data_IF_565501103307
#
_entry.id   IF_565501103307
#
_cell.length_a   1.000
_cell.length_b   1.000
_cell.length_c   1.000
_cell.angle_alpha   90.00
_cell.angle_beta   90.00
_cell.angle_gamma   90.00
#
_symmetry.space_group_name_H-M   'P 1'
#
loop_
_entity.id
_entity.type
_entity.pdbx_description
1 polymer ?
#
# COMPACT_ATOMS: atom_id res chain seq x y z
N UNK A 1 -37.60 20.85 21.85
CA UNK A 1 -36.36 19.56 21.76
C UNK A 1 -36.72 18.12 21.42
N UNK A 2 -36.05 17.93 20.31
CA UNK A 2 -35.87 17.27 18.92
C UNK A 2 -35.53 15.65 19.90
N UNK A 3 -36.12 15.06 19.94
CA UNK A 3 -35.74 13.35 20.75
C UNK A 3 -34.96 12.60 19.29
N UNK A 4 -34.07 12.47 19.06
CA UNK A 4 -33.00 11.70 18.28
C UNK A 4 -33.38 10.41 18.49
N UNK A 5 -34.24 9.23 17.64
CA UNK A 5 -34.45 8.11 17.85
C UNK A 5 -33.41 6.81 18.13
N UNK A 6 -33.10 6.36 18.48
CA UNK A 6 -31.97 5.24 19.17
C UNK A 6 -31.42 4.83 17.88
N UNK A 7 -32.12 4.22 16.65
CA UNK A 7 -31.66 3.91 15.76
C UNK A 7 -30.96 4.62 15.12
N UNK A 8 -31.49 6.37 14.88
CA UNK A 8 -30.42 7.30 13.86
C UNK A 8 -29.76 7.11 14.79
N UNK A 9 -29.63 7.67 15.93
CA UNK A 9 -28.36 7.87 16.37
C UNK A 9 -27.27 6.69 16.50
N UNK A 10 -27.70 5.11 16.19
CA UNK A 10 -26.98 4.19 16.13
C UNK A 10 -26.26 4.17 14.28
N UNK A 11 -27.30 4.56 13.36
CA UNK A 11 -26.43 4.73 12.10
C UNK A 11 -25.50 5.77 11.88
N UNK A 12 -25.91 7.18 12.53
CA UNK A 12 -24.76 7.63 12.86
C UNK A 12 -23.63 7.81 13.51
N UNK A 13 -23.31 6.52 14.35
CA UNK A 13 -22.36 5.86 15.23
C UNK A 13 -21.70 5.03 13.73
N UNK A 14 -22.53 4.31 13.44
CA UNK A 14 -22.33 3.14 12.29
C UNK A 14 -21.34 4.14 11.19
N UNK A 15 -21.91 5.03 10.57
CA UNK A 15 -21.29 5.90 9.63
C UNK A 15 -20.36 6.96 10.24
N UNK A 16 -20.11 7.44 11.59
CA UNK A 16 -18.95 8.00 11.81
C UNK A 16 -17.81 6.85 12.71
N UNK A 17 -18.11 5.62 13.06
CA UNK A 17 -17.46 4.64 12.85
C UNK A 17 -17.22 3.84 11.73
N UNK A 18 -16.63 4.31 10.56
CA UNK A 18 -16.64 3.98 9.49
C UNK A 18 -15.92 2.58 9.36
N UNK A 19 -17.09 1.27 8.97
CA UNK A 19 -16.62 0.12 8.69
C UNK A 19 -15.65 0.15 7.55
N UNK A 20 -14.28 0.75 7.79
CA UNK A 20 -13.45 0.40 6.44
C UNK A 20 -13.15 -0.89 6.86
N UNK A 21 -13.90 -1.65 5.65
CA UNK A 21 -13.97 -3.00 5.61
C UNK A 21 -12.62 -3.31 5.82
N UNK A 22 -11.85 -4.04 6.35
CA UNK A 22 -10.04 -4.25 7.20
C UNK A 22 -9.64 -5.40 5.87
N UNK A 23 -9.03 -4.94 5.17
CA UNK A 23 -8.74 -5.71 3.85
C UNK A 23 -8.31 -6.90 4.28
N UNK A 24 -8.52 -7.93 4.28
CA UNK A 24 -7.90 -9.00 4.72
C UNK A 24 -6.63 -9.40 3.41
N UNK A 25 -5.63 -9.51 4.38
CA UNK A 25 -4.04 -9.96 3.85
C UNK A 25 -3.56 -11.38 3.98
N UNK A 26 -3.12 -11.78 3.59
CA UNK A 26 -1.82 -13.23 3.63
C UNK A 26 -0.97 -13.42 3.60
N UNK A 27 -0.28 -12.50 2.85
CA UNK A 27 0.84 -12.20 2.95
C UNK A 27 1.47 -10.99 3.98
N UNK A 28 1.27 -9.90 3.77
CA UNK A 28 1.55 -8.91 5.03
C UNK A 28 0.64 -9.00 6.37
N UNK A 29 1.23 -8.67 7.22
CA UNK A 29 0.89 -8.50 9.06
C UNK A 29 -0.25 -7.48 8.64
N UNK A 30 -0.32 -7.25 10.07
CA UNK A 30 -1.10 -5.83 10.19
C UNK A 30 -0.30 -4.91 10.33
N UNK A 31 1.07 -4.83 10.42
CA UNK A 31 2.25 -3.91 11.35
C UNK A 31 3.01 -4.08 9.51
N UNK A 32 2.97 -4.42 8.47
CA UNK A 32 3.64 -4.47 7.52
C UNK A 32 2.65 -3.70 7.11
N UNK A 33 1.15 -3.72 6.96
CA UNK A 33 0.00 -3.30 6.11
C UNK A 33 0.04 -2.00 6.17
N UNK A 34 0.41 -1.44 7.64
CA UNK A 34 0.88 -0.44 7.92
C UNK A 34 1.81 0.30 7.91
N UNK A 35 3.29 0.01 7.76
CA UNK A 35 4.66 -0.09 7.07
C UNK A 35 4.53 0.84 5.94
N UNK A 36 3.66 -0.22 4.84
CA UNK A 36 3.63 -0.40 3.03
C UNK A 36 2.91 0.64 2.94
N UNK A 37 1.29 0.70 3.48
CA UNK A 37 0.64 1.77 3.02
C UNK A 37 1.11 3.13 3.49
N UNK A 38 1.70 3.72 5.03
CA UNK A 38 2.91 4.91 5.03
C UNK A 38 4.09 5.32 4.12
N UNK A 39 4.31 4.32 3.43
CA UNK A 39 5.33 4.50 2.16
C UNK A 39 4.75 5.16 0.84
N UNK A 40 3.62 3.86 0.96
CA UNK A 40 2.97 3.90 -0.64
C UNK A 40 2.41 5.76 -0.76
N UNK A 41 1.87 6.17 1.05
CA UNK A 41 1.12 7.29 0.65
C UNK A 41 1.83 8.63 0.30
N UNK A 42 3.54 8.44 0.63
CA UNK A 42 4.46 9.48 0.60
C UNK A 42 5.63 9.14 -0.81
N UNK A 43 4.89 7.66 -1.47
CA UNK A 43 5.77 7.80 -2.85
C UNK A 43 5.23 8.26 -3.99
N UNK A 44 3.57 7.60 -3.71
CA UNK A 44 2.76 7.77 -4.59
C UNK A 44 2.32 8.83 -4.94
N UNK A 45 1.78 9.91 -5.69
CA UNK A 45 1.20 11.24 -6.20
C UNK A 45 -0.68 11.00 -5.65
N UNK A 46 -0.68 10.37 -4.57
CA UNK A 46 -2.04 9.92 -4.10
C UNK A 46 -3.10 11.38 -4.20
N UNK A 47 -2.11 12.62 -3.71
CA UNK A 47 -2.54 14.07 -3.34
C UNK A 47 -2.77 14.62 -4.37
N UNK A 48 -2.34 14.39 -5.76
CA UNK A 48 -2.26 15.21 -6.96
C UNK A 48 -3.53 14.83 -7.37
N UNK A 49 -4.33 16.39 -7.68
CA UNK A 49 -5.41 16.22 -8.50
C UNK A 49 -6.04 15.36 -9.42
N UNK A 50 -6.88 14.14 -9.37
CA UNK A 50 -7.19 13.25 -10.38
C UNK A 50 -6.44 12.08 -10.58
N UNK A 51 -5.92 11.96 -9.37
CA UNK A 51 -4.92 11.09 -9.30
C UNK A 51 -5.75 9.86 -8.31
N UNK A 52 -5.63 8.84 -8.63
CA UNK A 52 -6.63 7.92 -7.61
C UNK A 52 -5.78 7.47 -7.06
N UNK A 53 -6.28 7.40 -5.45
CA UNK A 53 -6.03 7.01 -3.89
C UNK A 53 -5.37 5.42 -3.80
N UNK A 54 -5.22 4.63 -2.87
CA UNK A 54 -4.49 3.60 -3.13
C UNK A 54 -5.39 2.75 -3.35
N UNK A 55 -6.58 2.45 -2.47
CA UNK A 55 -7.91 2.07 -2.41
C UNK A 55 -8.72 2.05 -4.05
N UNK A 56 -8.29 3.26 -4.76
CA UNK A 56 -8.46 3.24 -6.41
C UNK A 56 -8.08 2.47 -7.21
N UNK A 57 -6.49 2.38 -6.64
CA UNK A 57 -5.36 1.59 -7.30
C UNK A 57 -5.37 0.46 -6.73
N UNK A 58 -6.13 -0.30 -5.74
CA UNK A 58 -6.10 -1.91 -5.61
C UNK A 58 -4.86 -1.87 -4.67
N UNK A 59 -3.88 -0.65 -4.47
CA UNK A 59 -2.15 -0.92 -4.25
C UNK A 59 -1.98 -1.95 -3.30
N UNK A 60 -2.53 -2.01 -2.04
CA UNK A 60 -2.38 -2.84 -0.68
C UNK A 60 -2.75 -4.40 -1.18
N UNK A 61 -3.97 -4.60 -1.66
CA UNK A 61 -4.50 -5.79 -2.18
C UNK A 61 -3.99 -6.39 -3.10
N UNK A 62 -3.10 -5.94 -4.10
CA UNK A 62 -2.32 -6.11 -5.50
C UNK A 62 -1.26 -6.62 -5.14
N UNK A 63 -0.87 -5.98 -4.09
CA UNK A 63 0.87 -6.17 -3.15
C UNK A 63 0.50 -7.66 -2.69
N UNK A 64 -0.29 -7.80 -1.58
CA UNK A 64 -0.35 -8.93 -1.12
C UNK A 64 -0.48 -10.12 -1.85
N UNK A 65 -1.39 -9.94 -2.83
CA UNK A 65 -1.96 -10.95 -4.09
C UNK A 65 -0.68 -11.50 -4.60
N UNK A 66 0.41 -10.49 -5.10
CA UNK A 66 1.46 -10.86 -5.97
C UNK A 66 2.68 -11.46 -4.94
N UNK A 67 2.79 -10.85 -3.86
CA UNK A 67 3.82 -11.31 -2.69
C UNK A 67 3.64 -12.15 -1.96
N UNK A 68 2.02 -13.24 -2.25
CA UNK A 68 1.44 -14.56 -1.93
C UNK A 68 1.85 -15.60 -2.74
N UNK A 69 2.17 -15.20 -3.87
CA UNK A 69 2.65 -16.51 -4.83
C UNK A 69 4.06 -16.25 -5.41
N UNK A 70 5.05 -15.41 -5.03
CA UNK A 70 6.32 -15.19 -4.52
C UNK A 70 7.47 -16.81 -4.31
N UNK A 71 8.36 -16.66 -4.25
CA UNK A 71 9.23 -18.11 -3.41
C UNK A 71 9.05 -17.45 -2.42
N UNK A 72 8.91 -18.60 -1.05
CA UNK A 72 9.69 -17.96 0.00
C UNK A 72 10.70 -17.62 0.40
N UNK A 73 11.87 -17.65 -0.11
CA UNK A 73 12.95 -16.58 0.06
C UNK A 73 12.48 -15.03 -0.48
N UNK A 74 11.91 -14.93 -1.63
CA UNK A 74 11.61 -13.46 -1.49
C UNK A 74 10.58 -13.13 -1.00
N UNK A 75 9.83 -13.77 -0.43
CA UNK A 75 9.05 -13.22 0.71
C UNK A 75 9.55 -12.94 1.91
N UNK A 76 10.03 -13.70 2.07
CA UNK A 76 11.22 -13.55 3.42
C UNK A 76 12.30 -12.27 3.42
N UNK A 77 12.73 -11.97 1.98
CA UNK A 77 13.44 -10.54 1.51
C UNK A 77 12.33 -9.57 2.51
N UNK A 78 11.31 -9.71 1.61
CA UNK A 78 10.48 -8.23 1.52
C UNK A 78 10.00 -7.99 2.40
N UNK A 79 9.92 -9.54 3.74
CA UNK A 79 9.43 -8.70 5.32
C UNK A 79 10.58 -8.48 6.22
N UNK A 80 11.57 -8.62 5.55
CA UNK A 80 13.18 -8.07 5.76
C UNK A 80 13.32 -6.66 5.51
N UNK A 81 12.89 -6.40 4.06
CA UNK A 81 12.44 -4.89 3.53
C UNK A 81 11.62 -3.88 4.14
N UNK A 82 10.63 -4.54 4.83
CA UNK A 82 9.80 -4.07 5.63
C UNK A 82 10.22 -3.73 6.84
N UNK A 83 10.67 -4.41 7.67
CA UNK A 83 11.07 -4.66 8.65
C UNK A 83 11.94 -2.90 8.82
N UNK A 84 13.03 -3.33 8.53
CA UNK A 84 14.32 -2.67 8.08
C UNK A 84 13.84 -0.84 7.91
N UNK A 85 12.81 -1.00 6.92
CA UNK A 85 12.52 0.83 6.69
C UNK A 85 11.75 1.09 7.88
N UNK A 86 10.40 0.24 8.61
CA UNK A 86 9.92 0.83 10.15
C UNK A 86 10.71 1.07 11.33
N UNK A 87 12.34 0.50 11.18
CA UNK A 87 13.46 0.79 12.14
C UNK A 87 14.32 2.09 11.72
N UNK A 88 14.61 1.80 10.32
CA UNK A 88 15.30 2.73 10.03
C UNK A 88 15.51 4.62 10.40
N UNK A 89 14.08 5.00 10.62
CA UNK A 89 14.10 6.25 11.37
C UNK A 89 15.33 6.24 12.63
N UNK A 90 15.15 5.28 13.24
CA UNK A 90 15.84 5.38 14.56
C UNK A 90 17.82 5.58 14.04
N UNK A 91 18.31 5.05 13.17
CA UNK A 91 19.45 5.46 12.75
C UNK A 91 19.72 7.20 12.03
N UNK A 92 18.41 7.71 12.00
CA UNK A 92 18.38 9.27 11.39
C UNK A 92 18.40 10.18 12.34
N UNK A 93 18.02 9.64 13.87
CA UNK A 93 17.87 10.51 15.27
C UNK A 93 16.34 10.79 15.19
N UNK A 94 15.45 9.67 14.76
CA UNK A 94 14.25 10.00 14.98
C UNK A 94 13.80 8.93 16.24
N UNK A 95 12.61 8.94 16.78
CA UNK A 95 12.39 8.72 17.80
C UNK A 95 10.86 7.56 17.75
N UNK A 96 10.65 7.53 16.43
CA UNK A 96 9.64 6.88 16.05
C UNK A 96 9.73 6.01 14.60
N UNK A 97 9.00 4.78 14.76
CA UNK A 97 8.87 4.03 13.55
C UNK A 97 8.34 4.98 12.46
N UNK A 98 8.52 4.43 11.17
CA UNK A 98 8.38 4.98 10.12
C UNK A 98 7.24 5.34 9.81
N UNK A 99 5.93 3.96 9.67
CA UNK A 99 4.54 4.12 9.75
C UNK A 99 3.44 5.11 11.30
N UNK A 100 4.69 5.28 11.92
CA UNK A 100 4.25 6.57 12.86
C UNK A 100 5.08 7.89 13.01
N UNK A 101 5.56 8.08 11.75
CA UNK A 101 6.03 9.97 11.56
C UNK A 101 4.93 10.42 10.54
N UNK A 102 4.98 11.59 11.11
CA UNK A 102 4.11 12.42 9.89
C UNK A 102 4.39 12.59 8.66
N UNK A 103 3.34 12.60 7.61
CA UNK A 103 3.89 12.58 6.29
C UNK A 103 4.97 13.29 5.70
N UNK A 104 5.11 14.59 6.22
CA UNK A 104 6.49 15.61 6.23
C UNK A 104 7.88 15.32 6.44
N UNK A 105 7.76 14.40 7.52
CA UNK A 105 8.95 13.64 8.06
C UNK A 105 9.63 12.57 7.43
N UNK A 106 8.14 11.40 6.64
CA UNK A 106 8.39 10.40 5.77
C UNK A 106 9.13 10.87 4.45
N UNK A 107 8.67 12.10 3.88
CA UNK A 107 8.96 12.54 2.88
C UNK A 107 10.87 13.03 3.20
N UNK A 108 11.04 13.79 3.80
CA UNK A 108 12.33 14.08 4.41
C UNK A 108 13.15 12.68 4.49
N UNK A 109 13.12 11.95 4.97
CA UNK A 109 13.65 10.89 5.13
C UNK A 109 14.17 10.14 3.99
N UNK A 110 12.81 10.10 3.26
CA UNK A 110 12.82 9.93 1.76
C UNK A 110 14.47 10.05 0.96
N UNK A 111 13.66 11.56 0.84
CA UNK A 111 15.15 12.58 0.52
C UNK A 111 16.29 12.03 1.09
N UNK A 112 16.45 12.07 2.18
CA UNK A 112 18.13 11.90 2.61
C UNK A 112 18.50 10.65 2.25
N UNK A 113 17.32 9.67 1.85
CA UNK A 113 17.80 8.24 1.70
C UNK A 113 18.18 7.81 0.34
N UNK A 114 17.57 9.12 -0.78
CA UNK A 114 18.04 8.98 -2.13
C UNK A 114 20.01 9.36 -2.37
N UNK A 115 20.35 10.15 -1.33
CA UNK A 115 21.40 10.17 -1.59
C UNK A 115 22.36 9.55 -0.64
N UNK A 116 22.20 8.14 -0.36
CA UNK A 116 22.70 7.57 0.72
C UNK A 116 24.08 7.17 0.17
N UNK A 117 25.05 6.38 0.93
CA UNK A 117 26.00 5.78 0.66
C UNK A 117 25.57 4.39 0.86
N UNK A 118 24.77 3.97 1.56
CA UNK A 118 24.47 2.45 2.35
C UNK A 118 23.75 1.47 1.02
N UNK A 119 24.35 0.57 0.74
CA UNK A 119 24.03 -0.42 -0.31
C UNK A 119 22.30 -0.87 -0.17
N UNK A 120 22.32 -1.15 1.37
CA UNK A 120 21.51 -1.72 2.60
C UNK A 120 19.95 -1.08 2.34
N UNK A 121 19.92 0.41 2.56
CA UNK A 121 19.43 1.42 2.44
C UNK A 121 18.74 1.50 0.95
N UNK A 122 19.57 1.97 -0.07
CA UNK A 122 19.08 1.94 -1.33
C UNK A 122 18.54 0.41 -2.00
N UNK A 123 19.25 -0.61 -1.56
CA UNK A 123 18.02 -1.62 -1.82
C UNK A 123 16.55 -1.70 -1.18
N UNK A 124 16.44 -1.60 0.18
CA UNK A 124 15.01 -1.73 0.92
C UNK A 124 13.80 -0.63 -0.25
N UNK A 125 14.81 1.00 -0.03
CA UNK A 125 14.00 2.01 -0.63
C UNK A 125 13.73 1.60 -1.89
N UNK A 126 14.44 1.36 -2.66
CA UNK A 126 14.46 1.06 -4.33
C UNK A 126 13.38 0.27 -4.55
N UNK A 127 13.42 -1.37 -4.09
CA UNK A 127 12.83 -2.59 -4.06
C UNK A 127 11.58 -2.54 -3.77
N UNK A 128 11.37 -1.23 -2.32
CA UNK A 128 10.14 -1.37 -1.94
C UNK A 128 9.27 -0.01 -3.08
N UNK A 129 9.94 0.91 -3.36
CA UNK A 129 9.67 1.55 -4.35
C UNK A 129 8.95 1.44 -5.35
N UNK A 130 10.16 0.51 -6.44
CA UNK A 130 9.42 -0.48 -7.06
C UNK A 130 8.41 -0.67 -7.32
N UNK A 131 8.26 -1.39 -6.29
CA UNK A 131 6.69 -2.92 -5.86
C UNK A 131 5.64 -1.55 -6.10
N UNK A 132 5.49 -0.56 -5.17
CA UNK A 132 4.42 0.26 -4.80
C UNK A 132 4.25 1.26 -6.12
N UNK A 133 5.14 1.20 -7.19
CA UNK A 133 4.92 1.96 -8.64
C UNK A 133 4.43 1.04 -9.40
N UNK A 134 5.14 0.45 -9.39
CA UNK A 134 4.84 -0.90 -10.08
C UNK A 134 3.41 -1.36 -10.35
N UNK A 135 2.55 -1.47 -8.99
CA UNK A 135 1.45 -1.89 -9.09
C UNK A 135 0.08 -0.83 -9.16
N UNK A 136 1.03 0.18 -8.17
CA UNK A 136 -0.24 1.58 -8.86
C UNK A 136 -0.33 2.12 -10.44
N UNK A 137 1.13 2.16 -11.03
CA UNK A 137 0.81 2.67 -13.00
C UNK A 137 0.63 1.74 -13.19
N UNK A 138 0.22 0.53 -12.90
CA UNK A 138 -0.10 -0.93 -13.52
C UNK A 138 -1.23 -0.99 -13.44
N UNK A 139 -2.05 -0.09 -12.60
CA UNK A 139 -3.76 -0.17 -12.45
C UNK A 139 -3.91 0.92 -13.19
N UNK A 140 -5.55 -0.07 -14.25
CA UNK A 140 -6.05 1.19 -15.46
C UNK A 140 -6.49 2.36 -14.98
N UNK A 141 -6.86 2.71 -13.73
CA UNK A 141 -6.79 3.84 -13.47
C UNK A 141 -6.56 5.11 -13.35
N UNK A 142 -5.24 4.75 -13.72
CA UNK A 142 -3.44 5.37 -13.85
C UNK A 142 -3.39 6.13 -14.90
N UNK A 143 -4.07 5.44 -15.67
CA UNK A 143 -3.44 5.38 -17.63
C UNK A 143 -3.49 6.29 -17.99
N UNK A 144 -4.90 7.22 -18.15
CA UNK A 144 -5.35 8.32 -18.90
C UNK A 144 -4.34 9.22 -17.87
N UNK A 145 -4.20 9.57 -16.98
CA UNK A 145 -3.66 10.50 -15.73
C UNK A 145 -2.15 10.75 -16.57
N UNK A 146 -1.59 9.41 -16.87
CA UNK A 146 0.10 9.44 -17.04
C UNK A 146 0.15 9.03 -18.84
N UNK A 147 -1.04 9.62 -19.56
CA UNK A 147 -0.90 9.58 -21.08
C UNK A 147 -0.32 8.08 -21.38
N UNK A 148 -0.55 7.35 -20.32
CA UNK A 148 -0.52 5.66 -21.54
C UNK A 148 -1.99 5.32 -21.51
N UNK A 149 -2.14 5.23 -23.04
CA UNK A 149 -3.35 4.55 -23.65
C UNK A 149 -3.75 3.36 -23.70
N UNK A 150 -2.91 2.63 -22.44
CA UNK A 150 -3.53 1.26 -22.07
C UNK A 150 -2.16 -0.16 -23.47
N UNK A 151 -1.94 -1.03 -22.99
CA UNK A 151 -1.66 -2.35 -23.64
C UNK A 151 -2.00 -2.17 -25.51
N UNK A 152 -1.21 -2.23 -26.26
CA UNK A 152 -1.30 -2.81 -27.51
C UNK A 152 -2.08 -3.61 -27.60
N UNK A 153 -3.23 -2.89 -28.76
CA UNK A 153 -4.43 -4.24 -29.17
C UNK A 153 -5.40 -4.10 -27.27
N UNK A 154 -5.05 -3.66 -26.52
CA UNK A 154 -6.07 -3.39 -25.51
C UNK A 154 -6.81 -4.83 -24.86
N UNK A 155 -5.85 -6.04 -25.01
CA UNK A 155 -6.77 -6.93 -24.70
C UNK A 155 -7.40 -6.89 -23.29
N UNK A 156 -8.86 -7.48 -22.95
CA UNK A 156 -9.14 -7.50 -21.67
C UNK A 156 -8.58 -8.51 -20.75
N UNK A 157 -8.68 -7.42 -19.49
CA UNK A 157 -8.06 -8.24 -18.69
C UNK A 157 -8.66 -9.62 -17.71
N UNK A 158 -7.66 -10.46 -17.99
CA UNK A 158 -7.80 -11.84 -17.51
C UNK A 158 -6.94 -11.96 -16.00
N UNK A 159 -7.86 -12.29 -14.98
CA UNK A 159 -7.65 -12.48 -14.26
C UNK A 159 -6.36 -13.97 -13.96
N UNK A 160 -5.31 -14.52 -13.46
CA UNK A 160 -4.72 -15.34 -13.43
C UNK A 160 -5.44 -16.83 -12.84
N UNK A 161 -4.99 -17.44 -12.59
CA UNK A 161 -5.15 -18.85 -11.40
C UNK A 161 -5.16 -18.44 -10.00
N UNK A 162 -3.84 -18.08 -9.90
CA UNK A 162 -3.37 -17.51 -8.72
C UNK A 162 -4.39 -16.81 -7.93
N UNK A 163 -4.77 -15.45 -8.81
CA UNK A 163 -5.67 -14.66 -8.65
C UNK A 163 -7.05 -14.78 -8.14
N UNK A 164 -7.49 -15.48 -8.73
CA UNK A 164 -8.90 -16.31 -8.66
C UNK A 164 -8.82 -17.28 -7.02
N UNK A 165 -7.38 -18.29 -7.14
CA UNK A 165 -7.82 -18.51 -5.90
C UNK A 165 -6.91 -17.66 -4.75
N UNK A 166 -6.41 -16.72 -5.13
CA UNK A 166 -6.54 -15.68 -3.65
C UNK A 166 -7.82 -14.92 -3.55
N UNK A 167 -8.54 -14.87 -3.91
CA UNK A 167 -10.10 -14.20 -3.89
C UNK A 167 -10.73 -15.00 -3.55
N UNK A 168 -10.50 -16.47 -3.83
CA UNK A 168 -11.45 -17.61 -2.85
C UNK A 168 -11.20 -18.13 -1.79
N UNK A 169 -9.77 -18.27 -1.13
CA UNK A 169 -9.42 -17.96 0.24
C UNK A 169 -9.70 -16.63 0.85
N UNK A 170 -10.00 -15.42 0.29
CA UNK A 170 -10.37 -14.20 1.04
C UNK A 170 -12.22 -14.89 1.53
N UNK A 171 -12.67 -15.32 0.25
CA UNK A 171 -14.32 -15.46 0.69
C UNK A 171 -14.41 -16.66 1.41
N UNK A 172 -13.64 -16.85 1.76
CA UNK A 172 -13.81 -18.47 2.66
C UNK A 172 -14.08 -19.63 2.08
N UNK A 173 -14.07 -20.55 1.82
CA UNK A 173 -14.20 -21.97 1.57
C UNK A 173 -15.01 -22.29 3.01
#
# INVERSE_FOLDING_TARGET
MYSISRKTFLTLLLFCAGIKSKIKTFYFSESETKTVTSFAEVVLPIGETGMPNLEEASVMRRLDEELYFVSDEIQEDFHSAVLVLEYLPFFYGRFRCFSNLEPEERIRLLEIWAETDSDTVRAVVGNLKLLVCLVYYGHKSTWELISYPGPFANPPEKWSEARLHYQNLLKGN
#
